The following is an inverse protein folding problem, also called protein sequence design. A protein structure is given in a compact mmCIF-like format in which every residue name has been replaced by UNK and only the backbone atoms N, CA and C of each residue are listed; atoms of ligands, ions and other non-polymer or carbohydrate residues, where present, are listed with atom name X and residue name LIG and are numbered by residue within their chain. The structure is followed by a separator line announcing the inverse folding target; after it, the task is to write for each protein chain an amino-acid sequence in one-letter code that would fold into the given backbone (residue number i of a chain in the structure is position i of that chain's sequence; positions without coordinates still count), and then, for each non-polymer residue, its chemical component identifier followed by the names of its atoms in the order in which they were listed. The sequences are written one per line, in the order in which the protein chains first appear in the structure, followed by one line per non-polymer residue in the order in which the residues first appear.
data_IF_164988843910
#
_entry.id   IF_164988843910
#
_cell.length_a   1.000
_cell.length_b   1.000
_cell.length_c   1.000
_cell.angle_alpha   90.00
_cell.angle_beta   90.00
_cell.angle_gamma   90.00
#
_symmetry.space_group_name_H-M   'P 1'
#
loop_
_entity.id
_entity.type
_entity.pdbx_description
1 polymer ?
#
# COMPACT_ATOMS: atom_id res chain seq x y z
N UNK A 1 11.28 -2.71 -6.17
CA UNK A 1 9.81 -2.40 -5.59
C UNK A 1 9.90 -2.66 -3.90
N UNK A 2 10.17 -1.90 -3.14
CA UNK A 2 10.03 -1.75 -1.60
C UNK A 2 8.12 -1.99 -1.09
N UNK A 3 7.67 -2.90 -0.83
CA UNK A 3 6.09 -2.35 -0.41
C UNK A 3 6.28 -2.49 1.37
N UNK A 4 5.99 -1.17 2.02
CA UNK A 4 5.81 -0.85 2.90
C UNK A 4 4.22 -1.37 3.83
N UNK A 5 3.78 -1.89 4.79
CA UNK A 5 2.89 -2.15 5.24
C UNK A 5 2.55 -0.28 6.16
N UNK A 6 1.53 0.18 5.98
CA UNK A 6 1.28 1.60 6.62
C UNK A 6 0.24 1.87 7.12
N UNK A 7 0.17 3.36 8.03
CA UNK A 7 -1.14 3.54 8.53
C UNK A 7 -2.28 2.60 9.56
N UNK A 8 -3.34 2.76 9.62
CA UNK A 8 -4.19 2.03 10.53
C UNK A 8 -3.69 0.34 11.13
N UNK A 9 -3.67 -0.54 9.75
CA UNK A 9 -2.80 -1.69 10.04
C UNK A 9 -1.62 -1.64 11.31
N UNK A 10 -0.70 -1.21 11.16
CA UNK A 10 0.79 -0.86 11.86
C UNK A 10 -0.05 -0.77 12.96
N UNK A 11 -0.66 0.43 13.27
CA UNK A 11 -1.21 1.46 14.62
C UNK A 11 -1.97 0.45 15.27
N UNK A 12 -3.26 -0.23 15.04
CA UNK A 12 -3.87 -1.26 15.44
C UNK A 12 -2.70 -2.38 16.01
N UNK A 13 -2.24 -3.04 15.57
CA UNK A 13 -1.31 -4.44 15.60
C UNK A 13 -0.21 -3.88 16.80
N UNK A 14 0.64 -2.88 16.74
CA UNK A 14 1.18 -1.95 18.06
C UNK A 14 0.25 -1.96 18.88
N UNK A 15 -0.49 -1.32 19.50
CA UNK A 15 -1.54 -0.97 20.59
C UNK A 15 -2.91 -2.63 20.20
N UNK A 16 -2.48 -4.04 20.07
CA UNK A 16 -2.97 -5.16 20.11
C UNK A 16 -4.73 -4.98 19.96
N UNK A 17 -4.91 -3.92 18.77
CA UNK A 17 -6.43 -3.74 18.34
C UNK A 17 -6.41 -4.92 17.18
N UNK A 18 -7.69 -4.95 17.13
CA UNK A 18 -8.27 -5.90 15.80
C UNK A 18 -7.84 -4.84 14.74
N UNK A 19 -7.08 -5.66 13.34
CA UNK A 19 -6.73 -5.20 12.53
C UNK A 19 -8.28 -4.57 11.14
N UNK A 20 -8.58 -3.88 11.16
CA UNK A 20 -9.63 -3.77 9.98
C UNK A 20 -9.60 -3.51 8.24
N UNK A 21 -8.39 -2.60 8.19
CA UNK A 21 -7.95 -2.51 6.36
C UNK A 21 -6.67 -2.90 6.83
N UNK A 22 -5.80 -2.84 5.42
CA UNK A 22 -4.33 -2.63 5.18
C UNK A 22 -4.11 -1.92 4.16
N UNK A 23 -3.73 -0.77 4.58
CA UNK A 23 -2.46 -0.09 3.35
C UNK A 23 -1.18 0.07 3.02
N UNK A 24 -0.81 0.20 1.48
CA UNK A 24 0.76 -0.26 1.39
C UNK A 24 1.02 0.89 1.09
N UNK A 25 1.97 0.91 1.22
CA UNK A 25 2.98 2.23 0.37
C UNK A 25 4.04 1.11 -0.46
N UNK A 26 4.44 2.05 -1.44
CA UNK A 26 5.45 0.92 -2.52
C UNK A 26 6.47 2.23 -3.25
N UNK A 27 7.58 1.90 -2.75
CA UNK A 27 8.69 2.91 -2.53
C UNK A 27 10.09 2.17 -3.52
N UNK A 28 10.21 2.70 -4.29
CA UNK A 28 11.49 2.66 -5.39
C UNK A 28 11.04 1.75 -6.38
N UNK A 29 9.61 2.24 -6.96
CA UNK A 29 8.96 1.34 -8.42
C UNK A 29 7.93 2.65 -9.19
N UNK A 30 7.97 2.80 -10.68
CA UNK A 30 7.15 3.91 -11.27
C UNK A 30 5.95 3.19 -11.19
N UNK A 31 4.95 4.00 -11.90
CA UNK A 31 3.54 3.94 -12.08
C UNK A 31 3.68 3.12 -13.31
N UNK A 32 4.19 2.83 -14.36
CA UNK A 32 4.82 1.90 -15.36
C UNK A 32 5.08 0.25 -15.29
N UNK A 33 5.89 0.73 -13.62
CA UNK A 33 6.08 -0.94 -13.52
C UNK A 33 5.40 -1.40 -12.79
N UNK A 34 4.24 -0.81 -11.90
CA UNK A 34 3.52 -1.50 -10.93
C UNK A 34 1.94 -1.81 -12.49
N UNK A 35 2.00 -1.23 -13.34
CA UNK A 35 1.37 -1.58 -14.43
C UNK A 35 1.22 -2.60 -15.07
N UNK A 36 2.81 -2.83 -15.43
CA UNK A 36 3.40 -3.89 -16.09
C UNK A 36 3.51 -5.39 -15.11
N UNK A 37 3.15 -4.87 -13.73
CA UNK A 37 2.98 -6.00 -13.26
C UNK A 37 1.56 -6.73 -12.95
N UNK A 38 0.43 -6.33 -13.36
CA UNK A 38 -0.69 -6.67 -13.59
C UNK A 38 -1.34 -5.91 -12.29
N UNK A 39 -1.18 -4.56 -12.32
CA UNK A 39 -1.77 -3.59 -10.90
C UNK A 39 -2.53 -3.04 -11.82
N UNK A 40 -3.78 -2.40 -11.42
CA UNK A 40 -5.06 -1.90 -11.70
C UNK A 40 -4.18 -0.34 -11.32
N UNK A 41 -4.28 1.12 -12.22
CA UNK A 41 -4.83 2.02 -11.32
C UNK A 41 -6.18 2.52 -10.49
N UNK A 42 -6.28 2.83 -10.12
CA UNK A 42 -7.57 3.17 -9.00
C UNK A 42 -7.85 4.73 -8.76
N UNK A 43 -8.60 5.30 -9.25
CA UNK A 43 -8.93 6.97 -9.32
C UNK A 43 -8.23 7.58 -10.40
N UNK A 44 -7.98 8.99 -10.27
CA UNK A 44 -6.99 9.97 -11.31
C UNK A 44 -6.03 10.11 -10.43
N UNK A 45 -5.68 10.20 -9.20
CA UNK A 45 -4.63 10.88 -8.64
C UNK A 45 -3.87 9.96 -7.65
N UNK A 46 -3.49 8.48 -8.11
CA UNK A 46 -3.41 7.48 -7.33
C UNK A 46 -2.55 6.55 -7.94
N UNK A 47 -1.17 6.08 -7.92
CA UNK A 47 -0.15 6.90 -7.81
C UNK A 47 -0.02 8.51 -8.36
#
# INVERSE_FOLDING_TARGET
MQVYLVGGAVRDSLLKRPVTEKDYVVVGATPEEMLRQGFTQVGKDFP
#
